data_IF_595763097414
#
_entry.id   IF_595763097414
#
_cell.length_a   1.000
_cell.length_b   1.000
_cell.length_c   1.000
_cell.angle_alpha   90.00
_cell.angle_beta   90.00
_cell.angle_gamma   90.00
#
_symmetry.space_group_name_H-M   'P 1'
#
loop_
_entity.id
_entity.type
_entity.pdbx_description
1 polymer ?
#
# COMPACT_ATOMS: atom_id res chain seq x y z
N UNK A 1 8.54 -27.77 -0.46
CA UNK A 1 9.38 -27.78 -1.29
C UNK A 1 9.14 -27.87 -2.49
N UNK A 2 8.19 -27.61 -3.47
CA UNK A 2 7.59 -27.91 -4.47
C UNK A 2 8.80 -27.50 -5.73
N UNK A 3 8.99 -28.04 -7.01
CA UNK A 3 9.72 -27.96 -7.70
C UNK A 3 9.57 -26.61 -8.56
N UNK A 4 10.60 -26.16 -8.83
CA UNK A 4 10.81 -25.19 -9.41
C UNK A 4 11.23 -25.64 -10.73
N UNK A 5 10.03 -26.14 -11.39
CA UNK A 5 9.97 -26.58 -12.93
C UNK A 5 10.10 -24.91 -13.91
N UNK A 6 11.14 -24.88 -14.47
CA UNK A 6 11.41 -24.01 -15.09
C UNK A 6 12.95 -23.17 -15.25
N UNK A 7 13.56 -22.91 -16.31
CA UNK A 7 14.95 -23.31 -16.48
C UNK A 7 15.79 -21.82 -16.04
N UNK A 8 15.77 -21.45 -14.41
CA UNK A 8 16.59 -20.46 -14.06
C UNK A 8 17.68 -20.92 -14.44
N UNK A 9 18.59 -19.94 -14.87
CA UNK A 9 19.95 -20.19 -15.49
C UNK A 9 20.70 -19.04 -14.69
N UNK A 10 22.03 -19.33 -13.80
CA UNK A 10 22.77 -18.26 -13.09
C UNK A 10 23.89 -17.64 -14.48
N UNK A 11 24.17 -16.70 -14.61
CA UNK A 11 24.86 -16.48 -15.36
C UNK A 11 25.47 -14.87 -14.79
N UNK A 12 27.01 -15.05 -14.11
CA UNK A 12 27.93 -14.14 -13.77
C UNK A 12 26.98 -13.64 -12.28
N UNK A 13 27.33 -15.18 -11.43
CA UNK A 13 26.76 -14.59 -10.19
C UNK A 13 25.05 -13.87 -9.71
N UNK A 14 24.51 -13.96 -11.39
CA UNK A 14 23.11 -13.15 -11.20
C UNK A 14 21.94 -14.42 -11.86
N UNK A 15 21.27 -14.77 -10.63
CA UNK A 15 20.06 -15.65 -10.60
C UNK A 15 18.67 -14.70 -11.12
N UNK A 16 18.78 -15.39 -12.83
CA UNK A 16 17.11 -14.25 -13.44
C UNK A 16 16.31 -15.69 -13.08
N UNK A 17 15.02 -15.15 -12.44
CA UNK A 17 13.47 -16.06 -12.66
C UNK A 17 12.82 -15.04 -13.13
N UNK A 18 12.10 -15.77 -14.38
CA UNK A 18 10.87 -15.43 -15.31
C UNK A 18 9.98 -16.11 -14.66
N UNK A 19 8.62 -15.53 -14.24
CA UNK A 19 7.36 -15.81 -13.40
C UNK A 19 6.55 -15.39 -14.71
N UNK A 20 5.52 -16.14 -15.00
CA UNK A 20 4.54 -15.95 -16.11
C UNK A 20 3.48 -15.55 -14.85
N UNK A 21 2.68 -14.57 -14.50
CA UNK A 21 1.59 -14.69 -13.34
C UNK A 21 0.41 -14.26 -14.86
N UNK A 22 -0.60 -15.27 -14.71
CA UNK A 22 -2.00 -15.07 -15.54
C UNK A 22 -2.92 -14.83 -14.16
N UNK A 23 -3.49 -13.32 -14.44
CA UNK A 23 -4.57 -13.18 -13.44
C UNK A 23 -5.85 -13.38 -13.69
N UNK A 24 -6.68 -14.41 -13.53
CA UNK A 24 -7.31 -15.92 -14.36
C UNK A 24 -9.33 -15.07 -13.71
N UNK A 25 -8.74 -14.38 -12.74
CA UNK A 25 -9.70 -13.63 -11.99
C UNK A 25 -9.87 -12.34 -11.30
N UNK A 26 -10.67 -11.46 -11.11
CA UNK A 26 -10.28 -10.33 -10.03
C UNK A 26 -11.64 -10.37 -9.81
N UNK A 27 -11.99 -10.63 -8.70
CA UNK A 27 -13.18 -9.83 -8.07
C UNK A 27 -13.22 -8.71 -7.35
N UNK A 28 -13.12 -7.86 -7.95
CA UNK A 28 -13.05 -6.08 -7.65
C UNK A 28 -15.09 -6.00 -7.16
N UNK A 29 -15.34 -6.85 -6.05
CA UNK A 29 -15.94 -6.30 -5.72
C UNK A 29 -16.17 -4.86 -5.11
N UNK A 30 -17.19 -3.82 -5.72
CA UNK A 30 -16.96 -2.31 -5.09
C UNK A 30 -17.96 -2.66 -3.68
N UNK A 31 -17.01 -3.17 -2.96
CA UNK A 31 -17.42 -2.36 -1.54
C UNK A 31 -17.11 -0.90 -1.83
N UNK A 32 -17.72 0.29 -1.91
CA UNK A 32 -17.77 1.18 -1.91
C UNK A 32 -17.72 1.06 -0.69
N UNK A 33 -16.66 1.75 0.23
CA UNK A 33 -16.00 1.68 1.92
C UNK A 33 -16.80 2.12 2.38
N UNK A 34 -17.73 1.88 3.20
CA UNK A 34 -18.70 2.84 4.00
C UNK A 34 -17.78 4.26 3.94
N UNK A 35 -18.92 5.24 3.91
CA UNK A 35 -17.82 6.78 3.91
C UNK A 35 -17.29 6.66 5.51
N UNK A 36 -18.10 6.18 6.28
CA UNK A 36 -17.49 5.83 7.69
C UNK A 36 -16.30 5.44 8.00
N UNK A 37 -15.69 4.68 7.57
CA UNK A 37 -14.59 3.70 7.32
C UNK A 37 -13.32 3.98 7.98
N UNK A 38 -13.25 5.88 8.04
CA UNK A 38 -12.33 6.26 8.66
C UNK A 38 -13.04 7.68 9.78
N UNK A 39 -14.08 6.98 9.55
CA UNK A 39 -14.69 8.01 11.35
C UNK A 39 -14.05 7.72 12.77
N UNK A 40 -13.71 6.17 12.56
CA UNK A 40 -13.24 5.80 13.60
C UNK A 40 -11.57 5.47 13.65
N UNK A 41 -11.11 5.63 14.59
CA UNK A 41 -9.51 4.74 14.69
C UNK A 41 -9.44 3.05 14.58
N UNK A 42 -8.58 3.07 13.49
CA UNK A 42 -8.15 1.44 13.25
C UNK A 42 -7.13 0.70 13.87
N UNK A 43 -6.69 -0.16 13.63
CA UNK A 43 -5.32 -0.94 14.45
C UNK A 43 -3.66 0.27 14.04
N UNK A 44 -4.24 0.58 12.54
CA UNK A 44 -3.46 1.27 11.76
C UNK A 44 -3.15 2.94 11.78
N UNK A 45 -4.60 3.58 12.43
CA UNK A 45 -4.56 5.04 12.17
C UNK A 45 -3.71 5.65 13.24
N UNK A 46 -2.53 6.68 12.56
CA UNK A 46 -1.92 7.26 13.50
C UNK A 46 -1.55 8.67 13.23
N UNK A 47 -3.09 9.12 12.17
CA UNK A 47 -2.97 10.68 11.91
C UNK A 47 -4.33 10.67 12.12
N UNK A 48 -4.90 12.05 12.69
CA UNK A 48 -6.38 12.40 12.30
C UNK A 48 -5.72 13.82 11.38
N UNK A 49 -7.24 13.92 10.39
CA UNK A 49 -7.37 15.19 9.89
C UNK A 49 -8.58 15.57 10.17
N UNK A 50 -8.33 16.60 10.64
CA UNK A 50 -9.70 17.49 10.89
C UNK A 50 -10.02 18.53 9.42
N UNK A 51 -11.25 17.89 8.48
CA UNK A 51 -11.84 18.93 7.48
C UNK A 51 -12.52 19.68 7.94
N UNK A 52 -13.50 20.51 7.71
CA UNK A 52 -14.37 21.57 7.94
C UNK A 52 -14.99 20.67 9.26
N UNK A 53 -14.37 20.38 10.09
CA UNK A 53 -14.97 20.06 11.56
C UNK A 53 -15.50 18.35 11.50
N UNK A 54 -15.09 17.53 10.39
CA UNK A 54 -15.40 16.01 10.14
C UNK A 54 -13.63 15.56 10.65
N UNK A 55 -13.70 14.72 11.51
CA UNK A 55 -12.35 14.15 11.63
C UNK A 55 -12.58 12.77 10.92
N UNK A 56 -11.24 11.91 10.40
CA UNK A 56 -10.80 11.15 9.51
C UNK A 56 -9.64 10.84 9.91
N UNK A 57 -9.55 9.30 10.76
CA UNK A 57 -8.48 8.32 11.43
C UNK A 57 -7.72 7.63 10.11
N UNK A 58 -6.43 8.30 9.74
CA UNK A 58 -5.80 7.80 8.45
C UNK A 58 -4.78 7.19 9.18
N UNK A 59 -3.52 6.87 8.13
CA UNK A 59 -2.33 6.01 8.23
C UNK A 59 -1.41 7.34 7.55
N UNK A 60 -0.22 7.48 8.42
CA UNK A 60 0.53 9.13 7.79
C UNK A 60 1.19 8.12 6.78
N UNK A 61 1.65 6.72 6.82
CA UNK A 61 2.78 5.47 5.61
C UNK A 61 1.48 5.78 3.99
N UNK A 62 0.67 6.04 4.33
CA UNK A 62 -0.50 5.42 3.27
C UNK A 62 -0.84 7.05 2.91
N UNK A 63 -1.27 7.81 3.79
CA UNK A 63 -0.70 9.18 2.77
C UNK A 63 0.69 9.79 2.39
N UNK A 64 1.18 9.84 2.57
CA UNK A 64 2.75 9.76 1.49
C UNK A 64 2.87 9.43 1.04
N UNK A 65 2.91 7.77 0.54
CA UNK A 65 3.15 7.03 -0.35
C UNK A 65 1.79 7.84 -1.33
N UNK A 66 0.88 7.99 -1.43
CA UNK A 66 -0.04 8.56 -2.29
C UNK A 66 0.20 10.32 -2.48
N UNK A 67 0.67 10.80 -1.34
CA UNK A 67 0.81 12.37 -1.69
C UNK A 67 2.29 12.68 -1.22
N UNK A 68 3.06 13.38 -2.19
CA UNK A 68 4.25 14.10 -1.73
C UNK A 68 4.03 14.90 -0.88
N UNK A 69 3.13 15.78 -0.80
CA UNK A 69 2.70 16.75 0.20
C UNK A 69 2.74 16.22 1.49
N UNK A 70 1.84 15.01 1.66
CA UNK A 70 1.98 14.89 2.98
C UNK A 70 3.00 13.65 3.69
N UNK A 71 3.91 13.02 2.37
CA UNK A 71 5.37 12.94 3.15
C UNK A 71 6.40 13.26 3.54
N UNK A 72 6.33 14.97 2.74
CA UNK A 72 7.22 16.01 2.81
C UNK A 72 6.07 16.28 4.37
N UNK A 73 5.11 16.61 4.87
CA UNK A 73 4.78 17.24 6.10
C UNK A 73 4.45 16.04 7.25
N UNK A 74 4.71 15.20 6.63
CA UNK A 74 4.78 14.40 7.79
C UNK A 74 6.41 13.46 8.27
N UNK A 75 7.41 13.49 7.19
CA UNK A 75 8.37 12.92 7.32
C UNK A 75 9.87 13.93 6.71
N UNK A 76 9.78 15.33 6.17
CA UNK A 76 10.77 16.27 6.13
C UNK A 76 11.09 16.53 7.23
N UNK A 77 12.30 16.92 6.93
CA UNK A 77 13.28 17.94 7.62
C UNK A 77 12.66 19.41 8.11
N UNK A 78 12.00 19.85 8.65
CA UNK A 78 11.80 20.97 9.26
C UNK A 78 12.89 21.86 10.28
N UNK A 79 14.04 21.45 10.43
CA UNK A 79 14.73 21.94 11.38
C UNK A 79 15.33 23.75 10.76
#
# INVERSE_FOLDING_TARGET
WDTLTHPGFVVNDTLTMEFHIAIISSKGGESIPDPGIFDAPNRQSNVILNIGGKKSHLSKELLAIHSSFFDTLFFGDFA
#
